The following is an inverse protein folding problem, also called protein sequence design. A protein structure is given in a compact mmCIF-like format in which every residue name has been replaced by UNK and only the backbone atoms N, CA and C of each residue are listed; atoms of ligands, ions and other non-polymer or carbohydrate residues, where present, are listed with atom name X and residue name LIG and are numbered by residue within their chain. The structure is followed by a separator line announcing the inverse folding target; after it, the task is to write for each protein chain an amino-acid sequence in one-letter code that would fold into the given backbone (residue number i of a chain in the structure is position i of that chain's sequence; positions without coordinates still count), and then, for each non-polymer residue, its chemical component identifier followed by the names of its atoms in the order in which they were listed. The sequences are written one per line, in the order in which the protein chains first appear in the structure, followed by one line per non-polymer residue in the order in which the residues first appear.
data_IF_436967470452
#
_entry.id   IF_436967470452
#
_cell.length_a   1.000
_cell.length_b   1.000
_cell.length_c   1.000
_cell.angle_alpha   90.00
_cell.angle_beta   90.00
_cell.angle_gamma   90.00
#
_symmetry.space_group_name_H-M   'P 1'
#
loop_
_entity.id
_entity.type
_entity.pdbx_description
1 polymer ?
#
# COMPACT_ATOMS: atom_id res chain seq x y z
N UNK A 1 -15.66 -14.78 -16.75
CA UNK A 1 -16.10 -15.24 -15.45
C UNK A 1 -15.13 -14.69 -14.17
N UNK A 2 -15.62 -14.20 -12.92
CA UNK A 2 -14.88 -14.04 -11.32
C UNK A 2 -13.49 -15.17 -11.76
N UNK A 3 -12.24 -14.06 -10.96
CA UNK A 3 -11.02 -14.59 -11.19
C UNK A 3 -11.05 -15.31 -9.40
N UNK A 4 -10.68 -16.72 -9.91
CA UNK A 4 -10.48 -18.05 -8.52
C UNK A 4 -9.84 -17.10 -8.02
N UNK A 5 -9.91 -16.83 -6.54
CA UNK A 5 -9.04 -16.32 -5.70
C UNK A 5 -8.30 -16.85 -4.37
N UNK A 6 -7.38 -17.21 -3.88
CA UNK A 6 -7.15 -17.55 -2.47
C UNK A 6 -6.68 -16.14 -1.65
N UNK A 7 -6.76 -16.81 -0.35
CA UNK A 7 -6.34 -15.83 0.38
C UNK A 7 -5.18 -16.18 1.45
N UNK A 8 -4.57 -15.58 1.70
CA UNK A 8 -3.03 -16.12 2.69
C UNK A 8 -3.10 -14.94 3.82
N UNK A 9 -3.21 -15.07 4.88
CA UNK A 9 -3.91 -14.47 6.17
C UNK A 9 -5.05 -14.11 6.47
N UNK A 10 -5.58 -14.74 7.59
CA UNK A 10 -7.42 -13.86 7.83
C UNK A 10 -6.79 -13.39 9.26
N UNK A 11 -6.09 -12.45 9.47
CA UNK A 11 -5.94 -11.29 10.09
C UNK A 11 -7.03 -10.50 9.78
N UNK A 12 -6.78 -9.05 10.53
CA UNK A 12 -7.87 -8.07 10.64
C UNK A 12 -7.68 -7.48 9.25
N UNK A 13 -6.79 -7.38 8.15
CA UNK A 13 -7.35 -7.07 6.69
C UNK A 13 -7.49 -7.98 5.94
N UNK A 14 -7.10 -9.18 6.25
CA UNK A 14 -7.20 -10.50 5.33
C UNK A 14 -8.64 -10.61 5.76
N UNK A 15 -9.88 -9.96 6.44
CA UNK A 15 -11.18 -10.22 7.03
C UNK A 15 -11.62 -8.90 5.94
N UNK A 16 -11.12 -7.69 6.42
CA UNK A 16 -11.82 -6.77 5.52
C UNK A 16 -11.62 -7.20 3.47
N UNK A 17 -10.25 -7.31 3.24
CA UNK A 17 -10.08 -8.14 1.92
C UNK A 17 -11.23 -8.98 1.38
N UNK A 18 -11.33 -10.13 2.31
CA UNK A 18 -12.82 -11.12 2.21
C UNK A 18 -13.62 -10.60 2.23
N UNK A 19 -13.96 -9.52 2.94
CA UNK A 19 -15.71 -9.12 2.50
C UNK A 19 -15.47 -7.65 1.53
N UNK A 20 -14.55 -7.63 0.93
CA UNK A 20 -14.34 -6.75 -0.33
C UNK A 20 -14.80 -7.55 -1.74
N UNK A 21 -14.16 -8.72 -1.90
CA UNK A 21 -14.57 -9.74 -2.51
C UNK A 21 -15.57 -10.09 -2.28
N UNK A 22 -16.46 -9.98 -1.86
CA UNK A 22 -17.70 -10.96 -1.87
C UNK A 22 -19.19 -9.72 -2.57
N UNK A 23 -18.43 -8.96 -2.38
CA UNK A 23 -19.33 -7.78 -2.70
C UNK A 23 -18.77 -7.66 -4.68
N UNK A 24 -17.77 -8.18 -5.69
CA UNK A 24 -17.93 -7.94 -6.84
C UNK A 24 -18.00 -8.67 -7.42
N UNK A 25 -18.38 -8.44 -8.86
CA UNK A 25 -18.62 -9.79 -10.10
C UNK A 25 -17.44 -10.00 -10.71
N UNK A 26 -16.27 -9.65 -10.52
CA UNK A 26 -14.65 -10.12 -10.78
C UNK A 26 -14.19 -10.89 -10.20
N UNK A 27 -14.41 -10.86 -8.97
CA UNK A 27 -13.49 -11.80 -7.96
C UNK A 27 -14.61 -12.88 -6.96
N UNK A 28 -13.43 -13.73 -7.02
CA UNK A 28 -14.77 -15.32 -5.84
C UNK A 28 -13.74 -15.30 -5.36
N UNK A 29 -13.51 -15.76 -4.01
CA UNK A 29 -12.73 -16.32 -2.64
C UNK A 29 -13.24 -17.91 -3.19
N UNK A 30 -12.03 -18.47 -3.44
CA UNK A 30 -12.40 -20.70 -3.27
C UNK A 30 -11.35 -20.79 -2.17
N UNK A 31 -10.28 -20.27 -1.56
CA UNK A 31 -9.53 -20.39 -0.38
C UNK A 31 -8.92 -19.72 0.20
N UNK A 32 -8.68 -20.19 1.90
CA UNK A 32 -7.96 -19.14 2.94
C UNK A 32 -7.51 -19.87 3.39
N UNK A 33 -6.07 -19.45 3.21
CA UNK A 33 -5.18 -20.66 4.63
C UNK A 33 -4.40 -19.22 5.48
N UNK A 34 -4.73 -19.64 7.02
CA UNK A 34 -4.66 -19.37 7.83
C UNK A 34 -3.83 -20.62 8.99
N UNK A 35 -2.89 -19.72 9.64
CA UNK A 35 -1.55 -20.53 10.54
C UNK A 35 -2.35 -20.57 11.69
N UNK A 36 -2.94 -19.73 12.54
CA UNK A 36 -3.27 -19.38 13.31
C UNK A 36 -4.63 -20.60 13.76
N UNK A 37 -4.54 -21.83 15.00
CA UNK A 37 -5.54 -22.41 15.12
C UNK A 37 -7.24 -22.19 15.70
N UNK A 38 -6.38 -20.90 16.57
CA UNK A 38 -7.69 -20.52 17.15
C UNK A 38 -8.41 -19.32 15.99
N UNK A 39 -7.94 -19.00 15.45
CA UNK A 39 -8.35 -18.40 14.19
C UNK A 39 -9.03 -18.85 13.45
N UNK A 40 -8.65 -20.08 12.56
CA UNK A 40 -9.31 -20.86 12.19
C UNK A 40 -10.69 -21.38 12.23
N UNK A 41 -10.57 -22.05 14.00
CA UNK A 41 -11.82 -21.91 14.32
C UNK A 41 -13.22 -21.18 14.46
N UNK A 42 -12.66 -19.38 14.47
CA UNK A 42 -13.35 -19.12 14.23
C UNK A 42 -13.79 -18.46 13.04
N UNK A 43 -13.20 -18.89 12.25
CA UNK A 43 -13.34 -18.99 10.56
C UNK A 43 -14.32 -19.48 10.24
N UNK A 44 -14.61 -20.76 10.77
CA UNK A 44 -15.25 -21.65 10.88
C UNK A 44 -16.93 -21.26 10.86
N UNK A 45 -17.45 -20.43 11.75
CA UNK A 45 -18.42 -19.71 11.66
C UNK A 45 -18.48 -18.57 10.82
N UNK A 46 -17.31 -18.06 10.19
CA UNK A 46 -17.50 -16.82 9.39
C UNK A 46 -18.86 -17.08 8.42
N UNK A 47 -19.69 -16.19 7.91
CA UNK A 47 -20.52 -16.32 7.16
C UNK A 47 -19.81 -16.05 5.66
N UNK A 48 -18.57 -14.98 5.76
CA UNK A 48 -17.95 -14.64 4.02
C UNK A 48 -17.73 -15.63 3.84
N UNK A 49 -17.20 -16.70 4.38
CA UNK A 49 -16.53 -18.20 4.39
C UNK A 49 -17.10 -19.63 3.77
N UNK A 50 -18.78 -19.59 4.33
CA UNK A 50 -19.41 -20.34 3.70
C UNK A 50 -19.01 -21.40 2.84
N UNK A 51 -18.45 -21.25 2.05
CA UNK A 51 -18.53 -21.68 0.51
C UNK A 51 -16.61 -22.04 0.26
N UNK A 52 -15.70 -21.64 0.74
CA UNK A 52 -14.41 -21.09 1.35
C UNK A 52 -13.69 -22.41 1.88
N UNK A 53 -12.43 -22.93 1.27
CA UNK A 53 -11.65 -23.74 1.63
C UNK A 53 -11.18 -23.49 2.67
N UNK A 54 -10.55 -23.85 3.70
CA UNK A 54 -9.91 -23.35 5.10
C UNK A 54 -8.79 -24.04 5.10
N UNK A 55 -7.39 -23.72 4.71
CA UNK A 55 -6.01 -24.64 4.99
C UNK A 55 -5.03 -23.88 6.13
N UNK A 56 -5.08 -25.23 6.65
CA UNK A 56 -3.70 -24.51 7.64
C UNK A 56 -1.71 -24.64 6.83
N UNK A 57 -1.93 -25.12 5.51
CA UNK A 57 -0.74 -25.68 5.02
C UNK A 57 -0.34 -24.46 3.88
N UNK A 58 0.40 -23.78 3.34
CA UNK A 58 0.33 -22.72 2.31
C UNK A 58 0.72 -23.68 1.22
N UNK A 59 1.68 -25.04 1.31
CA UNK A 59 2.52 -25.47 0.19
C UNK A 59 1.12 -26.24 -0.33
N UNK A 60 0.18 -26.88 0.27
CA UNK A 60 -1.11 -27.40 0.14
C UNK A 60 -1.72 -26.60 -0.45
N UNK A 61 -2.11 -25.07 -0.10
CA UNK A 61 -3.24 -24.32 -0.63
C UNK A 61 -2.53 -24.08 -1.75
N UNK A 62 -1.36 -23.92 -2.53
CA UNK A 62 -1.02 -22.93 -3.75
C UNK A 62 -1.25 -24.35 -4.50
N UNK A 63 -1.26 -25.82 -4.70
CA UNK A 63 -2.15 -26.94 -5.49
C UNK A 63 -3.31 -26.62 -5.46
N UNK A 64 -4.28 -26.03 -4.99
CA UNK A 64 -5.46 -26.26 -5.29
C UNK A 64 -6.01 -25.82 -6.47
N UNK A 65 -6.58 -27.07 -7.04
CA UNK A 65 -7.30 -26.92 -8.62
C UNK A 65 -8.46 -25.65 -8.48
N UNK A 66 -8.18 -24.92 -9.97
CA UNK A 66 -8.87 -23.78 -10.23
C UNK A 66 -8.13 -22.55 -9.57
N UNK A 67 -7.58 -22.35 -9.18
CA UNK A 67 -7.11 -21.59 -8.15
C UNK A 67 -6.09 -20.53 -9.16
N UNK A 68 -6.48 -19.30 -8.81
CA UNK A 68 -5.83 -18.24 -10.65
C UNK A 68 -5.04 -17.19 -9.86
N UNK A 69 -5.15 -17.03 -8.66
CA UNK A 69 -4.38 -15.26 -8.39
C UNK A 69 -4.38 -16.28 -6.62
N UNK A 70 -3.33 -15.93 -6.07
CA UNK A 70 -3.81 -15.74 -4.45
C UNK A 70 -3.41 -13.70 -4.08
N UNK A 71 -4.07 -13.61 -2.65
CA UNK A 71 -4.06 -12.28 -2.57
C UNK A 71 -3.27 -12.66 -1.04
N UNK A 72 -1.88 -11.64 -0.69
CA UNK A 72 -1.10 -11.74 0.92
C UNK A 72 -1.60 -10.66 1.64
N UNK A 73 -1.97 -11.17 2.66
CA UNK A 73 -2.57 -10.31 3.82
C UNK A 73 -1.42 -10.66 5.03
N UNK A 74 -0.41 -11.33 4.88
CA UNK A 74 0.59 -11.53 5.76
C UNK A 74 1.22 -10.46 6.11
N UNK A 75 2.45 -11.15 7.66
CA UNK A 75 3.32 -10.26 8.17
C UNK A 75 4.43 -9.90 6.92
N UNK A 76 4.75 -8.74 6.84
CA UNK A 76 5.52 -7.95 5.71
C UNK A 76 6.90 -8.39 5.09
N UNK A 77 7.64 -9.87 6.68
CA UNK A 77 8.79 -10.70 5.94
C UNK A 77 8.49 -11.92 5.18
N UNK A 78 7.16 -12.28 5.56
CA UNK A 78 6.93 -13.56 4.49
C UNK A 78 6.68 -13.26 3.01
N UNK A 79 6.12 -12.19 2.57
CA UNK A 79 5.55 -11.62 0.90
C UNK A 79 6.71 -11.94 0.17
N UNK A 80 8.09 -11.70 -0.10
CA UNK A 80 8.57 -11.75 -0.86
C UNK A 80 8.55 -13.15 -1.16
N UNK A 81 8.94 -14.40 -0.46
CA UNK A 81 8.96 -15.61 -0.52
C UNK A 81 7.27 -16.16 -0.77
N UNK A 82 7.07 -15.69 -0.42
CA UNK A 82 5.07 -16.26 -0.71
C UNK A 82 5.06 -15.53 -2.08
N UNK A 83 4.96 -14.12 -2.75
CA UNK A 83 5.38 -14.34 -4.55
C UNK A 83 5.74 -14.24 -4.97
N UNK A 84 7.10 -15.23 -4.82
CA UNK A 84 7.92 -16.74 -5.48
C UNK A 84 7.30 -17.53 -5.71
N UNK A 85 7.16 -18.61 -4.44
CA UNK A 85 6.07 -19.35 -4.41
C UNK A 85 4.73 -19.73 -5.22
N UNK A 86 3.93 -18.44 -4.99
CA UNK A 86 3.00 -18.59 -5.38
C UNK A 86 2.76 -18.35 -7.45
N UNK A 87 4.10 -17.39 -7.62
CA UNK A 87 3.96 -17.43 -9.48
C UNK A 87 4.71 -18.55 -9.84
N UNK A 88 6.19 -18.95 -9.36
CA UNK A 88 6.20 -20.35 -9.41
C UNK A 88 5.15 -21.56 -9.61
N UNK A 89 4.33 -21.78 -8.99
CA UNK A 89 3.11 -22.24 -8.98
C UNK A 89 1.90 -22.08 -10.15
N UNK A 90 2.16 -20.81 -10.82
CA UNK A 90 1.64 -19.94 -11.82
C UNK A 90 0.29 -19.72 -11.82
N UNK A 91 0.24 -19.54 -10.37
CA UNK A 91 -0.94 -17.95 -9.85
C UNK A 91 0.03 -16.96 -10.09
N UNK A 92 -1.23 -15.64 -10.36
CA UNK A 92 -1.16 -14.46 -10.11
C UNK A 92 -1.18 -13.88 -8.57
N UNK A 93 -0.21 -13.19 -8.31
CA UNK A 93 -0.32 -12.07 -6.77
C UNK A 93 -0.79 -11.01 -7.03
N UNK A 94 -1.59 -10.56 -5.49
CA UNK A 94 -1.56 -9.47 -5.47
C UNK A 94 -1.03 -9.47 -3.93
N UNK A 95 -0.25 -8.50 -3.56
CA UNK A 95 0.58 -8.68 -2.16
C UNK A 95 0.15 -7.29 -1.41
N UNK A 96 -0.24 -7.27 -0.53
CA UNK A 96 -0.23 -5.90 0.82
C UNK A 96 1.00 -5.69 1.12
N UNK A 97 0.84 -4.05 0.95
CA UNK A 97 1.96 -3.24 1.17
C UNK A 97 2.34 -3.28 2.92
N UNK A 98 3.78 -3.27 2.80
CA UNK A 98 4.86 -3.13 1.97
C UNK A 98 5.20 -4.24 0.80
N UNK A 99 5.30 -4.36 -0.37
CA UNK A 99 5.72 -5.23 -1.05
C UNK A 99 6.54 -6.17 -0.69
N UNK A 100 7.85 -5.82 -0.17
CA UNK A 100 9.02 -6.36 0.61
C UNK A 100 9.54 -5.41 1.48
N UNK A 101 10.72 -5.69 2.35
CA UNK A 101 11.22 -5.06 3.61
C UNK A 101 12.50 -4.47 2.70
N UNK A 102 12.92 -5.31 1.07
CA UNK A 102 14.08 -5.24 0.90
C UNK A 102 14.01 -4.72 -0.43
N UNK A 103 14.95 -4.23 -1.08
CA UNK A 103 15.21 -3.81 -2.57
C UNK A 103 15.14 -4.78 -3.59
N UNK A 104 16.41 -5.61 -2.50
CA UNK A 104 16.26 -7.26 -3.78
C UNK A 104 15.71 -8.22 -3.92
N UNK A 105 14.98 -8.42 -2.58
CA UNK A 105 13.56 -9.08 -2.15
C UNK A 105 12.44 -8.61 -3.43
N UNK A 106 12.13 -7.67 -3.82
CA UNK A 106 11.62 -7.02 -4.27
C UNK A 106 11.69 -6.86 -5.46
N UNK A 107 12.86 -6.76 -5.79
CA UNK A 107 13.29 -7.39 -7.56
C UNK A 107 13.46 -8.51 -7.72
N UNK A 108 13.56 -9.59 -7.14
CA UNK A 108 13.62 -11.01 -7.21
C UNK A 108 11.76 -11.31 -7.38
N UNK A 109 11.07 -10.68 -6.86
CA UNK A 109 9.67 -10.83 -6.49
C UNK A 109 9.04 -10.51 -7.77
N UNK A 110 9.47 -9.37 -8.32
CA UNK A 110 9.06 -8.82 -8.83
C UNK A 110 9.70 -9.47 -10.50
N UNK A 111 11.15 -9.98 -10.91
CA UNK A 111 11.95 -10.66 -11.93
C UNK A 111 10.83 -11.82 -11.97
N UNK A 112 10.86 -12.99 -10.82
CA UNK A 112 9.73 -14.39 -10.72
C UNK A 112 8.07 -14.03 -11.36
N UNK A 113 7.46 -12.91 -10.83
CA UNK A 113 6.57 -12.84 -11.55
C UNK A 113 6.06 -12.79 -13.20
N UNK A 114 7.41 -11.93 -13.70
CA UNK A 114 7.89 -11.55 -14.73
C UNK A 114 8.13 -12.95 -15.70
N UNK A 115 8.57 -13.18 -15.37
CA UNK A 115 9.45 -14.72 -15.90
C UNK A 115 8.22 -15.79 -15.85
N UNK A 116 7.67 -15.53 -15.22
CA UNK A 116 6.29 -16.76 -15.01
C UNK A 116 5.03 -16.18 -15.90
N UNK A 117 4.97 -14.84 -16.37
CA UNK A 117 3.88 -14.07 -17.36
C UNK A 117 2.95 -14.45 -15.79
N UNK A 118 3.15 -13.58 -14.63
CA UNK A 118 2.15 -13.60 -14.00
C UNK A 118 2.01 -11.96 -13.76
N UNK A 119 0.82 -11.58 -13.55
CA UNK A 119 0.58 -10.35 -13.30
C UNK A 119 0.97 -9.96 -11.26
N UNK A 120 1.50 -9.08 -11.32
CA UNK A 120 1.67 -8.62 -10.06
C UNK A 120 0.76 -7.39 -9.35
N UNK A 121 -0.02 -7.54 -8.54
CA UNK A 121 -0.52 -6.09 -7.84
C UNK A 121 -0.22 -5.56 -6.52
N UNK A 122 -0.82 -4.87 -6.01
CA UNK A 122 -0.42 -4.00 -4.89
C UNK A 122 -1.06 -3.37 -3.92
N UNK A 123 -1.09 -3.69 -2.86
CA UNK A 123 -2.28 -2.40 -1.73
C UNK A 123 -2.13 -1.60 -1.17
N UNK A 124 -2.16 -0.49 -2.63
CA UNK A 124 -1.70 1.13 -2.53
C UNK A 124 -2.93 1.09 -3.12
N UNK A 125 -4.03 1.08 -2.21
CA UNK A 125 -5.64 1.50 -2.54
C UNK A 125 -5.57 3.44 -2.49
N UNK A 126 -4.85 3.84 -1.89
CA UNK A 126 -5.02 4.91 -2.74
C UNK A 126 -4.98 5.83 -3.63
N UNK A 127 -4.22 5.09 -4.39
CA UNK A 127 -3.81 5.36 -5.66
C UNK A 127 -5.48 5.41 -6.89
N UNK A 128 -6.51 4.71 -6.25
CA UNK A 128 -7.54 4.41 -6.75
C UNK A 128 -8.78 5.51 -6.12
N UNK A 129 -8.60 6.45 -5.32
CA UNK A 129 -9.03 7.59 -4.22
C UNK A 129 -9.58 8.26 -5.52
N UNK A 130 -10.77 8.56 -5.73
CA UNK A 130 -10.92 9.55 -7.04
C UNK A 130 -10.65 10.98 -7.22
N UNK A 131 -10.35 11.58 -5.77
CA UNK A 131 -9.61 12.47 -5.63
C UNK A 131 -7.89 12.78 -6.17
N UNK A 132 -7.13 11.46 -5.80
CA UNK A 132 -6.14 11.48 -6.33
C UNK A 132 -5.64 11.22 -7.82
N UNK A 133 -6.92 10.19 -8.11
CA UNK A 133 -7.08 10.08 -9.83
C UNK A 133 -7.34 11.52 -10.36
N UNK A 134 -7.98 12.55 -10.09
CA UNK A 134 -8.01 13.88 -10.48
C UNK A 134 -6.91 14.81 -10.17
N UNK A 135 -6.19 14.35 -9.22
CA UNK A 135 -5.00 15.62 -9.08
C UNK A 135 -3.98 15.03 -9.93
N UNK A 136 -3.76 13.75 -9.95
CA UNK A 136 -2.56 12.83 -11.29
C UNK A 136 -3.05 13.58 -12.61
N UNK A 137 -4.02 13.12 -12.87
CA UNK A 137 -4.86 13.86 -14.57
C UNK A 137 -4.24 15.26 -14.41
N UNK A 138 -4.81 16.35 -13.66
CA UNK A 138 -4.14 17.79 -13.59
C UNK A 138 -2.98 17.72 -13.86
N UNK A 139 -1.92 17.46 -12.63
CA UNK A 139 -0.68 17.47 -12.58
C UNK A 139 -0.07 16.99 -14.38
N UNK A 140 -0.71 15.64 -14.82
CA UNK A 140 -0.24 15.56 -16.57
C UNK A 140 -0.80 16.85 -17.12
N UNK A 141 -1.84 16.97 -16.91
CA UNK A 141 -2.47 17.80 -17.85
C UNK A 141 -1.17 19.23 -17.33
N UNK A 142 -0.68 19.70 -16.98
CA UNK A 142 0.24 20.75 -16.55
C UNK A 142 -0.43 21.63 -15.89
N UNK A 143 -1.95 21.39 -15.15
CA UNK A 143 -2.61 22.44 -14.58
C UNK A 143 -1.83 23.21 -13.28
N UNK A 144 -0.81 22.34 -12.40
CA UNK A 144 -0.50 23.12 -11.56
C UNK A 144 0.77 23.87 -11.79
N UNK A 145 1.41 23.27 -13.32
CA UNK A 145 2.55 23.95 -13.95
C UNK A 145 3.73 22.83 -13.20
N UNK A 146 4.90 23.73 -12.90
CA UNK A 146 6.32 22.58 -12.29
C UNK A 146 5.71 22.19 -10.68
N UNK A 147 6.04 20.91 -10.21
CA UNK A 147 5.56 20.43 -8.71
C UNK A 147 6.77 21.05 -8.18
N UNK A 148 6.56 21.70 -7.06
CA UNK A 148 7.83 22.32 -5.95
C UNK A 148 7.83 21.34 -5.40
N UNK A 149 6.88 21.00 -4.30
CA UNK A 149 6.29 20.36 -3.08
C UNK A 149 5.49 19.35 -3.11
N UNK A 150 5.23 18.29 -2.20
CA UNK A 150 4.34 17.69 -1.75
C UNK A 150 4.56 17.89 -0.08
N UNK A 151 3.24 17.97 0.60
CA UNK A 151 3.47 18.00 2.06
C UNK A 151 1.93 16.69 2.29
N UNK A 152 2.58 15.74 3.32
CA UNK A 152 1.44 15.02 3.47
C UNK A 152 1.65 14.49 4.86
N UNK A 153 0.47 13.65 5.61
CA UNK A 153 0.09 13.86 6.93
C UNK A 153 -0.67 12.29 6.57
N UNK A 154 -0.26 11.14 7.36
CA UNK A 154 -1.21 9.93 7.88
C UNK A 154 -1.21 9.40 8.84
N UNK A 155 -1.94 9.84 9.79
CA UNK A 155 -1.57 10.01 11.48
C UNK A 155 -2.72 9.49 12.35
N UNK A 156 -2.91 8.24 12.88
CA UNK A 156 -3.98 7.76 14.01
C UNK A 156 -3.23 7.08 15.07
N UNK A 157 -4.30 6.80 15.93
CA UNK A 157 -4.17 5.95 17.28
C UNK A 157 -4.53 4.61 17.43
N UNK A 158 -4.73 4.25 16.54
CA UNK A 158 -6.04 2.50 16.14
C UNK A 158 -4.80 1.57 16.82
N UNK A 159 -3.29 1.59 16.69
CA UNK A 159 -2.47 0.55 17.39
C UNK A 159 -2.22 0.57 18.97
N UNK A 160 -3.09 1.40 19.92
CA UNK A 160 -3.03 1.27 21.13
C UNK A 160 -4.58 0.26 21.66
N UNK A 161 -5.04 -0.22 19.92
CA UNK A 161 -5.90 -1.21 21.00
C UNK A 161 -5.50 -2.86 20.23
N UNK A 162 -4.42 -2.68 19.73
CA UNK A 162 -3.65 -3.73 19.76
C UNK A 162 -3.13 -4.24 20.77
N UNK A 163 -2.81 -5.99 21.37
CA UNK A 163 -2.48 -6.52 21.97
C UNK A 163 -0.87 -6.00 22.17
N UNK A 164 -0.18 -5.98 22.71
CA UNK A 164 1.23 -5.66 23.25
C UNK A 164 2.19 -6.45 22.64
N UNK A 165 1.76 -7.45 22.34
CA UNK A 165 2.57 -8.49 21.47
C UNK A 165 2.35 -8.61 20.12
N UNK A 166 1.50 -7.97 19.61
CA UNK A 166 0.93 -7.91 17.91
C UNK A 166 2.20 -7.63 17.15
N UNK A 167 2.34 -8.33 16.14
CA UNK A 167 4.03 -8.26 15.56
C UNK A 167 4.02 -6.82 14.56
N UNK A 168 2.84 -5.89 14.75
CA UNK A 168 2.80 -4.60 14.09
C UNK A 168 3.27 -3.30 15.21
N UNK A 169 3.36 -3.68 16.26
CA UNK A 169 4.41 -2.83 16.90
C UNK A 169 5.88 -3.57 17.40
N UNK A 170 6.29 -4.73 16.63
CA UNK A 170 7.93 -4.83 16.63
C UNK A 170 8.38 -4.30 15.45
N UNK A 171 9.95 -4.18 16.45
CA UNK A 171 10.89 -3.88 15.51
C UNK A 171 11.36 -4.74 14.73
N UNK A 172 11.33 -5.94 14.80
CA UNK A 172 11.50 -7.13 13.91
C UNK A 172 10.86 -7.27 12.85
N UNK A 173 9.48 -7.27 12.89
CA UNK A 173 8.31 -7.60 11.77
C UNK A 173 7.54 -6.77 11.35
N UNK A 174 7.62 -5.28 11.84
CA UNK A 174 7.30 -4.13 11.07
C UNK A 174 8.39 -3.07 11.14
N UNK A 175 9.17 -2.74 10.83
CA UNK A 175 10.56 -2.01 11.11
C UNK A 175 9.72 -0.72 10.89
N UNK A 176 9.88 1.01 11.83
CA UNK A 176 9.50 1.69 11.41
C UNK A 176 7.88 1.99 11.67
N UNK A 177 7.56 1.68 12.67
CA UNK A 177 6.03 1.44 12.43
C UNK A 177 5.17 2.84 11.84
N UNK A 178 5.51 3.75 12.06
CA UNK A 178 4.75 4.63 11.24
C UNK A 178 4.88 4.60 9.63
N UNK A 179 6.16 4.33 9.39
CA UNK A 179 6.40 3.86 7.85
C UNK A 179 5.48 2.64 7.40
N UNK A 180 5.55 1.68 7.75
CA UNK A 180 5.17 0.40 7.06
C UNK A 180 3.43 0.20 7.52
N UNK A 181 2.78 1.34 8.68
CA UNK A 181 1.53 0.69 8.99
C UNK A 181 0.84 2.32 8.11
N UNK A 182 1.32 3.46 7.88
CA UNK A 182 0.83 4.42 7.00
C UNK A 182 1.44 5.48 5.93
N UNK A 183 2.93 5.36 7.00
CA UNK A 183 3.74 6.53 5.95
C UNK A 183 4.00 5.69 4.50
N UNK A 184 4.13 4.75 4.14
CA UNK A 184 4.37 3.76 2.82
C UNK A 184 3.04 3.90 1.47
N UNK A 185 1.65 4.55 2.22
CA UNK A 185 0.84 5.17 1.07
C UNK A 185 1.42 6.81 0.70
N UNK A 186 1.59 7.33 1.34
CA UNK A 186 2.33 8.94 0.92
C UNK A 186 3.80 8.85 0.69
N UNK A 187 4.31 7.84 0.82
CA UNK A 187 5.76 7.46 -0.52
C UNK A 187 5.31 7.03 -1.30
N UNK A 188 3.93 6.58 -1.43
CA UNK A 188 3.37 5.60 -2.57
C UNK A 188 3.10 6.94 -3.83
N UNK A 189 2.40 7.54 -2.81
CA UNK A 189 1.90 9.19 -4.07
C UNK A 189 2.79 9.76 -4.16
N UNK A 190 3.34 9.51 -3.14
CA UNK A 190 4.72 11.10 -3.94
C UNK A 190 5.11 10.37 -5.20
N UNK A 191 5.79 9.60 -5.09
CA UNK A 191 6.49 8.34 -6.38
C UNK A 191 5.48 8.19 -7.00
N UNK A 192 4.34 8.35 -7.20
CA UNK A 192 3.43 8.49 -8.55
C UNK A 192 3.06 9.91 -8.95
N UNK A 193 3.21 10.93 -8.42
CA UNK A 193 3.27 12.39 -9.01
C UNK A 193 4.62 12.82 -9.17
N UNK A 194 5.68 12.17 -8.68
CA UNK A 194 7.19 12.82 -9.04
C UNK A 194 8.20 11.71 -9.70
N UNK A 195 7.77 10.78 -10.27
CA UNK A 195 8.62 9.64 -10.15
C UNK A 195 9.58 8.62 -9.18
N UNK A 196 10.69 8.50 -8.82
CA UNK A 196 11.57 7.45 -8.28
C UNK A 196 12.06 8.80 -7.76
N UNK A 197 12.28 8.59 -6.14
CA UNK A 197 12.94 9.35 -5.11
C UNK A 197 14.44 9.52 -5.36
N UNK A 198 15.68 10.09 -5.29
CA UNK A 198 16.87 9.91 -5.59
C UNK A 198 17.44 10.43 -3.92
N UNK A 199 17.19 10.96 -3.45
CA UNK A 199 17.27 10.76 -1.83
C UNK A 199 16.29 11.43 -0.88
N UNK A 200 16.95 10.82 0.45
CA UNK A 200 15.72 10.70 1.95
C UNK A 200 16.54 10.90 3.23
N UNK A 201 16.01 11.92 3.97
CA UNK A 201 16.01 12.00 5.18
C UNK A 201 14.91 11.86 6.27
N UNK A 202 15.21 10.95 7.10
CA UNK A 202 13.93 10.62 7.87
C UNK A 202 14.55 10.28 9.73
N UNK A 203 13.29 10.99 10.43
CA UNK A 203 13.86 10.58 11.97
C UNK A 203 12.48 9.81 12.34
N UNK A 204 13.17 9.27 13.32
CA UNK A 204 11.69 7.72 14.10
C UNK A 204 11.80 8.55 15.61
N UNK A 205 10.97 8.79 16.33
CA UNK A 205 11.20 8.88 17.52
C UNK A 205 9.94 7.76 18.33
N UNK A 206 9.62 7.15 19.45
CA UNK A 206 8.82 7.02 19.99
C UNK A 206 8.66 8.28 21.62
N UNK A 207 7.59 8.46 21.26
CA UNK A 207 7.30 10.09 22.04
C UNK A 207 6.12 9.67 22.68
N UNK A 208 4.37 9.30 22.48
CA UNK A 208 3.54 9.06 22.95
C UNK A 208 2.83 7.75 23.22
N UNK A 209 4.06 6.73 22.72
CA UNK A 209 3.28 5.14 23.12
C UNK A 209 4.40 4.45 23.75
N UNK A 210 4.28 2.88 23.74
CA UNK A 210 5.21 2.20 24.26
C UNK A 210 5.83 0.85 22.89
N UNK A 211 5.37 1.75 21.68
CA UNK A 211 5.87 0.71 20.74
C UNK A 211 7.15 1.23 20.30
N UNK A 212 7.86 -0.31 20.41
CA UNK A 212 8.95 -0.89 20.19
C UNK A 212 9.54 -0.10 19.11
N UNK A 213 8.95 -0.24 17.90
CA UNK A 213 9.19 0.41 16.26
C UNK A 213 8.37 1.80 16.11
N UNK A 214 8.88 2.48 17.03
CA UNK A 214 8.42 4.22 17.14
C UNK A 214 7.03 4.38 16.96
N UNK A 215 6.33 6.12 17.05
CA UNK A 215 5.36 6.29 16.56
C UNK A 215 5.16 7.40 15.96
N UNK A 216 6.73 7.82 16.38
CA UNK A 216 6.45 9.67 14.97
C UNK A 216 7.49 9.22 14.51
N UNK A 217 7.12 9.59 13.12
CA UNK A 217 8.03 9.49 11.71
C UNK A 217 7.87 10.90 11.06
N UNK A 218 9.19 11.59 10.55
CA UNK A 218 9.38 12.62 10.01
C UNK A 218 10.06 12.11 8.58
N UNK A 219 9.49 12.40 7.25
CA UNK A 219 10.52 12.13 6.16
C UNK A 219 10.68 13.01 5.47
N UNK A 220 11.44 13.66 4.65
CA UNK A 220 11.75 14.59 3.86
C UNK A 220 12.24 13.72 2.45
N UNK A 221 11.65 13.46 1.40
CA UNK A 221 12.49 12.90 0.04
C UNK A 221 12.68 14.21 -1.01
N UNK A 222 13.87 13.68 -1.49
CA UNK A 222 14.31 14.54 -2.30
C UNK A 222 14.14 13.85 -3.97
N UNK A 223 13.15 14.49 -5.07
CA UNK A 223 13.42 14.08 -6.18
C UNK A 223 13.80 14.55 -7.66
N UNK A 224 14.13 13.94 -8.04
CA UNK A 224 15.18 14.61 -9.54
C UNK A 224 14.35 15.86 -9.97
N UNK A 225 15.25 16.73 -10.51
CA UNK A 225 14.10 18.22 -10.40
C UNK A 225 14.45 19.42 -9.37
N UNK A 226 14.64 18.93 -8.01
CA UNK A 226 14.52 19.43 -7.08
C UNK A 226 13.43 19.50 -6.52
N UNK A 227 12.55 18.89 -6.31
CA UNK A 227 10.83 18.44 -5.70
C UNK A 227 11.36 18.35 -4.96
N UNK A 228 10.60 18.62 -3.57
CA UNK A 228 10.41 17.73 -2.56
C UNK A 228 9.55 17.03 -1.93
N UNK A 229 9.51 15.92 -0.99
CA UNK A 229 8.25 15.73 -0.44
C UNK A 229 8.63 15.30 0.91
N UNK A 230 7.50 16.03 2.13
CA UNK A 230 7.27 16.56 3.30
C UNK A 230 6.48 15.30 4.16
N UNK A 231 6.92 14.31 4.35
CA UNK A 231 5.93 13.50 4.54
C UNK A 231 5.86 13.14 6.64
N UNK A 232 4.85 13.41 7.18
CA UNK A 232 4.61 12.51 8.66
C UNK A 232 3.73 11.82 8.83
N UNK A 233 3.85 11.18 9.66
CA UNK A 233 3.26 9.62 10.05
C UNK A 233 3.14 9.38 11.26
N UNK A 234 2.01 9.34 12.18
CA UNK A 234 2.45 9.15 13.56
C UNK A 234 1.13 8.11 14.11
N UNK A 235 1.27 7.34 15.15
CA UNK A 235 0.95 6.55 15.67
C UNK A 235 0.45 6.10 17.18
N UNK A 236 0.92 7.60 17.52
CA UNK A 236 0.02 7.98 18.72
C UNK A 236 -0.71 9.42 18.88
N UNK A 237 -1.64 9.51 17.87
CA UNK A 237 -2.16 10.59 18.20
C UNK A 237 -3.46 10.35 17.02
N UNK A 238 -4.70 11.46 17.80
CA UNK A 238 -5.97 10.92 16.82
C UNK A 238 -5.76 11.16 14.75
N UNK A 239 -6.75 10.35 14.17
CA UNK A 239 -6.37 10.35 12.78
C UNK A 239 -6.49 11.60 12.10
N UNK A 240 -5.37 11.49 11.49
CA UNK A 240 -5.18 12.87 10.49
C UNK A 240 -5.22 12.03 9.06
N UNK A 241 -5.61 12.71 7.90
CA UNK A 241 -5.51 11.99 6.35
C UNK A 241 -5.21 13.44 5.66
N UNK A 242 -4.04 13.74 5.02
CA UNK A 242 -4.08 14.98 4.52
C UNK A 242 -2.74 15.17 3.21
N UNK A 243 -3.32 15.07 2.05
CA UNK A 243 -2.24 15.24 1.22
C UNK A 243 -2.38 16.35 -0.05
N UNK A 244 -1.15 17.05 0.03
CA UNK A 244 -1.55 18.48 -0.50
C UNK A 244 0.22 18.80 -1.34
N UNK A 245 -0.06 19.14 -2.38
CA UNK A 245 0.78 19.51 -3.73
C UNK A 245 0.84 20.66 -4.53
N UNK A 246 2.14 21.25 -4.36
CA UNK A 246 2.38 22.71 -4.48
C UNK A 246 2.89 22.93 -5.85
N UNK A 247 2.08 23.58 -6.86
CA UNK A 247 2.86 23.83 -8.07
C UNK A 247 3.43 25.11 -8.31
N UNK A 248 3.74 25.69 -9.52
CA UNK A 248 4.00 26.94 -9.58
C UNK A 248 2.93 28.04 -10.25
N UNK A 249 2.25 26.91 -10.76
CA UNK A 249 0.75 28.23 -10.83
C UNK A 249 -0.42 27.71 -10.15
N UNK A 250 -0.26 27.25 -8.63
CA UNK A 250 -1.08 26.20 -7.96
C UNK A 250 -0.91 25.32 -7.11
N UNK A 251 -1.78 25.18 -6.09
CA UNK A 251 -2.08 24.07 -5.39
C UNK A 251 -3.32 23.48 -4.81
N UNK A 252 -3.10 22.22 -4.57
CA UNK A 252 -4.54 21.10 -4.22
C UNK A 252 -4.13 20.66 -3.12
N UNK A 253 -4.89 20.42 -1.99
CA UNK A 253 -4.97 19.91 -0.71
C UNK A 253 -5.85 18.46 -0.86
N UNK A 254 -5.92 17.88 -0.54
CA UNK A 254 -7.03 16.46 -0.24
C UNK A 254 -7.01 16.43 1.21
N UNK A 255 -7.84 16.07 1.99
CA UNK A 255 -8.26 15.74 3.27
C UNK A 255 -9.07 14.84 3.43
N UNK A 256 -9.13 13.75 3.85
CA UNK A 256 -9.94 12.48 4.39
C UNK A 256 -10.72 12.46 5.36
N UNK A 257 -11.97 12.64 5.24
CA UNK A 257 -13.20 13.24 6.31
C UNK A 257 -13.00 11.84 7.29
N UNK A 258 -12.73 10.76 6.69
CA UNK A 258 -12.36 9.71 7.77
C UNK A 258 -11.04 8.68 7.16
N UNK A 259 -11.01 7.56 8.56
CA UNK A 259 -9.94 6.84 7.86
C UNK A 259 -10.32 5.83 7.14
N UNK A 260 -9.28 5.78 5.67
CA UNK A 260 -9.63 5.02 4.43
C UNK A 260 -10.30 3.57 4.73
N UNK A 261 -10.25 2.84 6.11
CA UNK A 261 -10.47 1.81 6.24
C UNK A 261 -12.61 2.20 6.06
N UNK A 262 -12.99 2.84 6.76
CA UNK A 262 -14.58 3.45 6.69
C UNK A 262 -14.59 4.69 6.18
N UNK A 263 -13.90 4.89 4.84
CA UNK A 263 -13.85 6.29 4.21
C UNK A 263 -15.31 6.91 4.29
N UNK A 264 -15.45 8.38 4.08
CA UNK A 264 -16.92 9.46 4.23
C UNK A 264 -16.44 10.47 3.20
N UNK A 265 -15.43 9.93 2.24
CA UNK A 265 -15.02 11.24 1.28
C UNK A 265 -13.98 12.07 1.36
N UNK A 266 -13.60 13.15 0.69
CA UNK A 266 -12.44 13.92 0.55
C UNK A 266 -12.77 15.52 0.68
N UNK A 267 -12.33 16.15 1.31
CA UNK A 267 -12.37 17.45 1.27
C UNK A 267 -11.27 18.09 0.34
N UNK A 268 -11.45 18.70 -1.15
CA UNK A 268 -11.02 19.03 -1.79
C UNK A 268 -10.65 20.77 -1.53
N UNK A 269 -9.52 21.55 -1.66
CA UNK A 269 -9.18 22.72 -1.66
C UNK A 269 -7.87 23.03 -2.80
N UNK A 270 -9.10 23.75 -3.85
CA UNK A 270 -7.86 23.91 -4.51
C UNK A 270 -7.47 25.62 -5.16
N UNK A 271 -6.26 26.23 -5.21
CA UNK A 271 -5.91 27.51 -5.32
C UNK A 271 -5.20 27.82 -6.23
N UNK A 272 -5.26 28.28 -7.23
CA UNK A 272 -4.90 28.86 -8.54
C UNK A 272 -4.12 30.03 -8.59
N UNK A 273 -2.87 30.15 -9.46
CA UNK A 273 -2.22 31.68 -9.08
C UNK A 273 -3.64 32.49 -10.02
N UNK A 274 -3.65 33.97 -9.03
CA UNK A 274 -4.88 34.74 -9.60
C UNK A 274 -6.26 34.43 -9.23
N UNK A 275 -6.43 33.55 -9.07
CA UNK A 275 -7.98 33.23 -8.49
C UNK A 275 -8.51 33.03 -7.47
N UNK A 276 -10.14 32.61 -7.43
CA UNK A 276 -10.17 32.73 -5.68
C UNK A 276 -10.40 31.11 -5.40
N UNK A 277 -9.81 30.47 -4.18
CA UNK A 277 -9.98 29.64 -3.43
C UNK A 277 -11.03 28.35 -3.97
N UNK A 278 -10.91 27.45 -4.20
CA UNK A 278 -12.54 26.31 -4.79
C UNK A 278 -12.35 25.70 -3.61
N UNK A 279 -13.31 25.11 -2.89
CA UNK A 279 -13.64 23.66 -2.28
C UNK A 279 -14.21 23.13 -2.74
N UNK A 280 -13.80 21.98 -2.47
CA UNK A 280 -14.84 21.23 -3.34
C UNK A 280 -15.12 19.39 -2.51
N UNK A 281 -15.85 18.32 -2.70
CA UNK A 281 -15.94 17.16 -1.84
C UNK A 281 -15.87 16.26 -3.12
N UNK A 282 -15.58 15.05 -2.95
CA UNK A 282 -15.54 14.29 -3.36
C UNK A 282 -16.16 12.97 -2.41
N UNK A 283 -17.45 11.95 -3.01
CA UNK A 283 -18.41 11.09 -2.22
C UNK A 283 -16.62 10.27 -1.60
N UNK A 284 -17.74 9.08 -0.97
CA UNK A 284 -16.79 7.81 -0.23
C UNK A 284 -16.68 6.63 -1.61
N UNK A 285 -15.53 6.36 -1.81
CA UNK A 285 -15.68 5.51 -2.51
C UNK A 285 -15.02 4.40 -2.24
N UNK A 286 -15.02 2.78 -2.87
CA UNK A 286 -14.73 1.67 -2.58
C UNK A 286 -13.23 1.94 -2.93
N UNK A 287 -12.37 2.29 -2.74
CA UNK A 287 -10.59 2.30 -3.75
C UNK A 287 -9.73 0.91 -3.47
N UNK A 288 -10.04 0.33 -1.93
CA UNK A 288 -9.73 -1.20 -1.52
C UNK A 288 -10.31 -2.39 -2.76
N UNK A 289 -11.43 -2.00 -3.00
CA UNK A 289 -11.76 -2.63 -3.83
C UNK A 289 -11.79 -2.40 -5.52
N UNK A 290 -11.79 -1.71 -5.95
CA UNK A 290 -11.26 -0.97 -7.05
C UNK A 290 -10.00 -1.12 -7.38
N UNK A 291 -8.97 -1.31 -6.68
CA UNK A 291 -7.73 -1.77 -6.80
C UNK A 291 -7.43 -3.30 -6.96
N UNK A 292 -8.45 -4.06 -6.17
CA UNK A 292 -8.75 -5.48 -6.18
C UNK A 292 -9.01 -5.92 -7.91
N UNK A 293 -10.04 -5.25 -7.93
CA UNK A 293 -10.72 -5.38 -9.52
C UNK A 293 -10.14 -4.68 -10.59
N UNK A 294 -9.06 -3.92 -10.50
CA UNK A 294 -8.57 -3.61 -11.14
C UNK A 294 -7.16 -4.90 -11.81
N UNK A 295 -6.77 -5.08 -10.26
CA UNK A 295 -5.79 -6.67 -10.53
C UNK A 295 -6.81 -7.78 -11.28
N UNK A 296 -8.00 -8.06 -11.24
CA UNK A 296 -8.83 -8.83 -11.54
C UNK A 296 -8.38 -9.13 -13.04
N UNK A 297 -8.99 -7.60 -13.40
CA UNK A 297 -9.03 -7.05 -14.87
C UNK A 297 -7.61 -7.54 -15.62
N UNK A 298 -6.53 -7.00 -14.85
CA UNK A 298 -4.85 -7.25 -15.54
C UNK A 298 -4.86 -8.74 -15.68
N UNK A 299 -5.07 -9.51 -14.86
CA UNK A 299 -5.38 -11.35 -14.64
C UNK A 299 -6.39 -11.78 -16.22
N UNK A 300 -7.60 -10.90 -16.46
CA UNK A 300 -8.31 -11.11 -17.18
C UNK A 300 -7.71 -10.81 -18.86
N UNK A 301 -6.41 -9.71 -18.77
CA UNK A 301 -6.46 -8.98 -20.00
C UNK A 301 -6.49 -8.13 -20.50
N UNK A 302 -7.88 -7.87 -19.56
CA UNK A 302 -8.66 -6.43 -20.28
C UNK A 302 -7.96 -5.38 -20.05
N UNK A 303 -6.85 -5.50 -19.13
CA UNK A 303 -5.99 -3.72 -18.98
C UNK A 303 -5.05 -3.70 -18.48
N UNK A 304 -3.85 -3.10 -18.70
CA UNK A 304 -2.73 -3.25 -17.79
C UNK A 304 -2.69 -3.09 -16.54
N UNK A 305 -2.09 -3.47 -15.50
CA UNK A 305 -2.51 -3.54 -13.83
C UNK A 305 -1.58 -1.94 -13.57
N UNK A 306 -2.63 -0.70 -13.28
CA UNK A 306 -2.38 0.17 -12.93
C UNK A 306 -1.07 0.69 -12.65
N UNK A 307 -0.34 0.02 -11.67
CA UNK A 307 0.69 0.05 -10.45
C UNK A 307 1.82 -0.29 -11.28
N UNK A 308 2.69 0.18 -12.25
CA UNK A 308 4.19 -0.83 -13.00
C UNK A 308 4.70 -1.04 -11.60
N UNK A 309 5.47 -2.10 -12.24
CA UNK A 309 6.44 -2.48 -11.26
C UNK A 309 7.76 -1.51 -11.20
N UNK A 310 8.08 -0.83 -11.96
CA UNK A 310 9.28 0.42 -11.70
C UNK A 310 8.47 1.34 -10.27
N UNK A 311 7.17 1.20 -10.32
CA UNK A 311 6.79 2.37 -9.22
C UNK A 311 6.82 1.27 -8.11
N UNK A 312 6.58 -0.04 -8.13
CA UNK A 312 6.68 -0.89 -7.28
C UNK A 312 7.76 -1.04 -6.41
N UNK A 313 8.77 -1.41 -7.31
CA UNK A 313 10.68 -0.89 -6.83
C UNK A 313 10.75 0.29 -6.21
N UNK A 314 10.56 1.31 -6.51
CA UNK A 314 10.60 2.26 -6.24
C UNK A 314 10.42 2.62 -5.10
N UNK A 315 9.17 2.26 -4.35
CA UNK A 315 8.35 2.28 -3.26
C UNK A 315 9.61 1.22 -2.21
N UNK A 316 9.57 0.57 -2.43
CA UNK A 316 10.49 0.00 -2.09
C UNK A 316 11.86 0.34 -1.16
N UNK A 317 12.19 0.50 -2.98
CA UNK A 317 13.84 1.63 -2.37
C UNK A 317 13.73 2.49 -1.49
N UNK A 318 12.42 3.11 -1.58
CA UNK A 318 12.38 4.23 -0.54
C UNK A 318 12.42 4.10 0.66
N UNK A 319 11.41 2.93 0.73
CA UNK A 319 10.66 2.02 1.85
C UNK A 319 12.54 1.69 2.92
N UNK A 320 13.49 0.75 2.04
CA UNK A 320 14.49 0.54 2.37
C UNK A 320 15.86 1.81 2.83
N UNK A 321 15.41 2.84 1.79
CA UNK A 321 16.65 4.22 2.35
C UNK A 321 15.89 4.93 3.52
N UNK A 322 14.51 4.79 3.59
CA UNK A 322 14.44 5.90 4.69
C UNK A 322 14.74 4.94 6.16
N UNK A 323 14.62 3.49 6.21
CA UNK A 323 14.82 2.58 7.27
C UNK A 323 16.44 3.00 7.14
N UNK A 324 17.17 2.91 6.89
CA UNK A 324 18.41 3.02 6.63
C UNK A 324 18.84 4.99 7.16
N UNK A 325 18.32 5.81 6.84
CA UNK A 325 18.07 7.38 7.51
C UNK A 325 17.79 7.18 8.72
N UNK A 326 17.13 6.61 8.80
CA UNK A 326 16.48 6.62 10.35
C UNK A 326 17.66 5.88 11.38
N UNK A 327 18.44 5.05 10.49
CA UNK A 327 19.40 4.04 11.34
C UNK A 327 20.74 5.47 11.80
N UNK A 328 21.13 5.92 10.42
CA UNK A 328 22.25 6.71 10.33
C UNK A 328 22.21 7.86 10.55
N UNK A 329 20.67 8.52 10.61
CA UNK A 329 20.58 9.86 10.92
C UNK A 329 21.53 10.62 9.59
N UNK A 330 21.80 10.14 8.79
CA UNK A 330 22.44 11.10 7.12
C UNK A 330 21.28 11.06 6.53
N UNK A 331 21.41 11.79 5.53
CA UNK A 331 20.59 11.84 4.11
C UNK A 331 20.85 10.31 3.87
N UNK A 332 20.71 9.32 2.82
CA UNK A 332 20.84 8.66 2.27
C UNK A 332 20.10 8.88 0.54
N UNK A 333 21.06 8.14 -0.40
CA UNK A 333 20.72 7.62 -1.39
C UNK A 333 19.47 6.92 -1.60
N UNK A 334 18.68 6.84 -2.56
CA UNK A 334 17.47 5.77 -2.64
C UNK A 334 18.09 5.22 -3.99
N UNK A 335 17.87 3.93 -4.09
CA UNK A 335 18.28 3.03 -5.46
C UNK A 335 17.60 3.73 -6.42
N UNK A 336 17.85 3.86 -7.26
CA UNK A 336 17.14 3.71 -8.51
C UNK A 336 16.21 2.23 -9.37
N UNK A 337 15.85 2.68 -9.04
CA UNK A 337 14.62 1.14 -9.99
C UNK A 337 14.94 0.50 -11.39
N UNK A 338 15.61 -0.58 -11.00
CA UNK A 338 16.03 -1.59 -12.38
C UNK A 338 15.46 -2.90 -12.29
N UNK A 339 14.62 -3.06 -13.20
CA UNK A 339 14.52 -4.69 -12.80
C UNK A 339 15.20 -5.61 -14.17
N UNK A 340 16.01 -6.25 -13.21
CA UNK A 340 17.42 -7.03 -14.06
C UNK A 340 16.26 -8.07 -14.63
N UNK A 341 16.17 -8.48 -16.03
CA UNK A 341 15.16 -9.45 -16.69
C UNK A 341 16.28 -10.58 -17.10
#
# INVERSE_FOLDING_TARGET
MPVQIGLVGYGWWGKTIAKQITTSDLLNLVAVVELDADLRTQMSHDPVLKDVQILSDFDAFLKIQNMEAVILCTPHQQHADQIVAAAQAGQHVFCEKPLCLTYLDAQKAIATCVNHNRVLGIGHERRFEPAIIELRQDIQAGVLGSILQIEANFSQDKFFALPKDNWRLSNQHAPVGPLTATGIHLVDLAIAVLGPAESVWARLATRGSYFENGDTLGIMLGFPGGANALISAMLATPFEGRFAVYGSKGWVEIRDRKHPESPAGWDIKRVMQGQEPVVSFAEKFPSVLSNLEAFAKAVRGEQPYPVSHTEMLANVAALEAIMKSVTSRQVESVATPSIAL
#
